data_IF_691663576635
#
_entry.id   IF_691663576635
#
_cell.length_a   1.000
_cell.length_b   1.000
_cell.length_c   1.000
_cell.angle_alpha   90.00
_cell.angle_beta   90.00
_cell.angle_gamma   90.00
#
_symmetry.space_group_name_H-M   'P 1'
#
loop_
_entity.id
_entity.type
_entity.pdbx_description
1 polymer ?
#
# COMPACT_ATOMS: atom_id res chain seq x y z
N UNK A 1 -28.88 -16.46 -4.54
CA UNK A 1 -28.14 -16.80 -5.92
C UNK A 1 -26.72 -16.30 -5.51
N UNK A 2 -25.77 -17.19 -5.26
CA UNK A 2 -24.42 -16.84 -5.19
C UNK A 2 -23.57 -16.96 -6.65
N UNK A 3 -23.28 -15.64 -7.03
CA UNK A 3 -22.62 -14.79 -8.21
C UNK A 3 -21.40 -15.21 -7.49
N UNK A 4 -20.45 -16.49 -8.38
CA UNK A 4 -18.91 -16.38 -8.33
C UNK A 4 -18.25 -14.71 -8.97
N UNK A 5 -17.30 -14.66 -7.88
CA UNK A 5 -16.73 -13.28 -8.13
C UNK A 5 -15.69 -13.99 -9.58
N UNK A 6 -15.20 -12.27 -10.66
CA UNK A 6 -14.70 -12.92 -11.24
C UNK A 6 -13.21 -13.04 -11.63
N UNK A 7 -13.10 -13.66 -12.27
CA UNK A 7 -11.10 -14.26 -12.23
C UNK A 7 -10.42 -13.09 -11.84
N UNK A 8 -10.69 -11.91 -12.40
CA UNK A 8 -9.93 -10.93 -12.59
C UNK A 8 -9.94 -10.11 -11.00
N UNK A 9 -10.81 -10.42 -9.74
CA UNK A 9 -11.40 -9.57 -9.37
C UNK A 9 -10.25 -9.72 -7.77
N UNK A 10 -9.56 -9.21 -7.31
CA UNK A 10 -9.09 -9.16 -6.14
C UNK A 10 -10.06 -9.17 -4.70
N UNK A 11 -10.36 -10.14 -4.05
CA UNK A 11 -11.13 -10.30 -3.23
C UNK A 11 -10.69 -11.06 -1.64
N UNK A 12 -11.24 -10.86 -0.56
CA UNK A 12 -10.45 -11.34 0.65
C UNK A 12 -9.88 -12.48 0.38
N UNK A 13 -10.32 -13.64 0.20
CA UNK A 13 -10.34 -15.11 -0.36
C UNK A 13 -8.79 -14.97 -0.84
N UNK A 14 -8.79 -14.64 -1.67
CA UNK A 14 -7.13 -14.20 -2.79
C UNK A 14 -6.66 -13.85 -1.70
N UNK A 15 -6.74 -12.83 -1.26
CA UNK A 15 -5.37 -12.15 -0.36
C UNK A 15 -5.12 -13.14 1.02
N UNK A 16 -6.18 -13.55 1.71
CA UNK A 16 -6.12 -13.93 3.23
C UNK A 16 -6.02 -15.19 3.40
N UNK A 17 -6.94 -15.91 2.09
CA UNK A 17 -7.28 -17.40 1.96
C UNK A 17 -8.87 -17.60 2.82
N UNK A 18 -9.19 -19.07 3.00
CA UNK A 18 -10.56 -19.27 3.74
C UNK A 18 -9.75 -20.40 4.92
N UNK A 19 -10.32 -19.92 5.80
CA UNK A 19 -10.41 -20.61 7.05
C UNK A 19 -11.09 -22.67 6.50
N UNK A 20 -11.64 -22.31 5.98
CA UNK A 20 -12.12 -24.04 5.71
C UNK A 20 -11.25 -24.86 4.60
N UNK A 21 -10.59 -24.22 3.97
CA UNK A 21 -9.59 -25.21 2.95
C UNK A 21 -8.33 -24.27 3.02
N UNK A 22 -7.29 -24.71 3.94
CA UNK A 22 -5.91 -24.76 4.39
C UNK A 22 -5.13 -24.85 3.04
N UNK A 23 -5.10 -26.33 2.50
CA UNK A 23 -4.81 -26.68 1.34
C UNK A 23 -4.66 -25.71 -0.05
N UNK A 24 -5.78 -24.88 0.04
CA UNK A 24 -5.52 -23.90 -1.06
C UNK A 24 -4.90 -22.62 -0.81
N UNK A 25 -4.51 -22.51 0.00
CA UNK A 25 -3.26 -21.10 0.21
C UNK A 25 -2.21 -21.25 -0.83
N UNK A 26 -1.88 -22.11 -1.55
CA UNK A 26 -1.35 -22.29 -2.95
C UNK A 26 -1.53 -21.33 -3.98
N UNK A 27 -2.54 -20.55 -4.18
CA UNK A 27 -3.14 -19.41 -5.46
C UNK A 27 -3.43 -17.82 -4.75
N UNK A 28 -2.95 -18.19 -3.20
CA UNK A 28 -3.01 -16.89 -2.09
C UNK A 28 -1.95 -15.62 -3.18
N UNK A 29 -2.64 -14.46 -3.40
CA UNK A 29 -1.87 -13.16 -3.64
C UNK A 29 -0.81 -12.94 -2.20
N UNK A 30 0.55 -13.16 -2.71
CA UNK A 30 1.49 -12.70 -2.04
C UNK A 30 2.13 -11.51 -1.68
N UNK A 31 1.03 -10.78 -1.30
CA UNK A 31 1.01 -9.38 -0.71
C UNK A 31 1.13 -8.80 0.42
N UNK A 32 0.69 -9.38 1.55
CA UNK A 32 0.56 -9.35 2.76
C UNK A 32 2.00 -9.21 3.38
N UNK A 33 2.27 -8.22 4.12
CA UNK A 33 3.61 -8.12 4.74
C UNK A 33 3.50 -8.10 6.11
N UNK A 34 3.72 -8.62 7.67
CA UNK A 34 3.53 -8.63 8.58
C UNK A 34 4.50 -7.20 9.19
N UNK A 35 3.37 -6.54 10.45
CA UNK A 35 3.86 -5.36 10.81
C UNK A 35 4.25 -5.51 12.07
N UNK A 36 5.48 -5.65 12.90
CA UNK A 36 5.74 -5.95 14.18
C UNK A 36 6.60 -4.84 14.82
N UNK A 37 6.93 -3.59 14.44
CA UNK A 37 7.56 -2.98 14.33
C UNK A 37 7.28 -1.43 15.04
N UNK A 38 5.97 -1.57 15.11
CA UNK A 38 5.03 -0.50 15.07
C UNK A 38 4.65 -0.06 16.83
N UNK A 39 4.89 -0.71 17.79
CA UNK A 39 4.11 -0.37 18.81
C UNK A 39 4.68 1.00 19.50
N UNK A 40 5.91 1.34 19.54
CA UNK A 40 6.33 2.73 19.73
C UNK A 40 5.64 3.93 18.94
N UNK A 41 5.66 3.64 17.87
CA UNK A 41 4.66 4.85 16.52
C UNK A 41 3.76 4.80 16.78
N UNK A 42 2.69 3.72 17.28
CA UNK A 42 1.30 3.98 17.42
C UNK A 42 1.10 2.91 18.86
N UNK A 43 1.07 2.99 19.69
CA UNK A 43 1.04 2.54 21.04
C UNK A 43 -0.56 1.57 20.70
N UNK A 44 -0.68 0.51 21.05
CA UNK A 44 -2.05 -0.45 21.51
C UNK A 44 -3.05 0.77 22.48
N UNK A 45 -4.53 1.14 22.17
CA UNK A 45 -5.34 1.77 22.64
C UNK A 45 -4.86 3.01 23.32
N UNK A 46 -4.13 3.80 22.15
CA UNK A 46 -3.29 4.96 22.66
C UNK A 46 -4.90 5.86 22.71
N UNK A 47 -4.75 7.06 22.94
CA UNK A 47 -6.00 7.86 23.34
C UNK A 47 -5.31 9.32 22.33
N UNK A 48 -6.61 10.31 22.53
CA UNK A 48 -6.56 11.63 20.83
C UNK A 48 -5.44 12.34 21.44
N UNK A 49 -5.60 12.65 23.03
CA UNK A 49 -4.31 13.34 23.87
C UNK A 49 -3.54 13.01 24.24
N UNK A 50 -2.52 11.52 24.13
CA UNK A 50 -1.52 10.59 24.04
C UNK A 50 -0.68 12.03 23.10
N UNK A 51 0.84 11.46 23.78
CA UNK A 51 1.89 11.85 23.26
C UNK A 51 2.55 10.85 21.71
N UNK A 52 2.46 12.12 21.20
CA UNK A 52 2.77 11.97 19.32
C UNK A 52 3.93 11.56 19.36
N UNK A 53 4.01 10.49 18.15
CA UNK A 53 5.76 10.50 17.60
C UNK A 53 6.35 11.03 16.79
N UNK A 54 7.27 11.12 17.07
CA UNK A 54 8.79 12.16 16.24
C UNK A 54 8.78 11.26 15.02
N UNK A 55 9.78 11.48 14.04
CA UNK A 55 10.13 11.62 12.80
C UNK A 55 10.92 9.99 13.12
N UNK A 56 11.55 10.10 14.14
CA UNK A 56 12.73 8.96 14.18
C UNK A 56 12.18 7.95 14.69
N UNK A 57 10.74 7.73 15.42
CA UNK A 57 9.64 7.33 15.61
C UNK A 57 9.07 5.91 14.62
N UNK A 58 9.01 6.39 13.62
CA UNK A 58 8.71 5.85 12.21
C UNK A 58 9.29 4.83 12.07
N UNK A 59 8.38 3.23 12.34
CA UNK A 59 9.33 2.02 12.20
C UNK A 59 9.47 1.77 10.59
N UNK A 60 10.72 1.08 11.14
CA UNK A 60 11.27 0.85 9.12
C UNK A 60 10.36 -0.12 8.30
N UNK A 61 9.29 -1.14 9.20
CA UNK A 61 7.75 -1.36 8.26
C UNK A 61 7.27 -0.38 7.80
N UNK A 62 7.05 0.93 7.86
CA UNK A 62 6.37 2.10 7.16
C UNK A 62 7.08 2.80 6.39
N UNK A 63 8.89 3.08 6.46
CA UNK A 63 9.87 3.44 5.80
C UNK A 63 9.63 2.30 4.39
N UNK A 64 9.47 1.22 4.64
CA UNK A 64 9.60 0.37 4.06
C UNK A 64 8.71 0.64 3.10
N UNK A 65 7.32 0.28 3.06
CA UNK A 65 6.08 0.86 3.04
C UNK A 65 6.30 1.81 2.01
N UNK A 66 6.33 2.99 2.44
CA UNK A 66 6.90 4.56 1.73
C UNK A 66 7.76 4.39 0.40
N UNK A 67 8.64 3.03 0.56
CA UNK A 67 9.32 2.98 -1.11
C UNK A 67 9.28 2.06 -1.40
N UNK A 68 8.35 1.10 -1.07
CA UNK A 68 7.57 0.33 -2.33
C UNK A 68 6.87 1.09 -2.66
N UNK A 69 6.03 2.24 -2.18
CA UNK A 69 4.87 3.09 -3.15
C UNK A 69 5.65 3.92 -3.99
N UNK A 70 7.05 4.52 -3.75
CA UNK A 70 8.01 5.02 -5.02
C UNK A 70 8.04 3.87 -5.84
N UNK A 71 8.40 3.14 -5.63
CA UNK A 71 8.96 2.05 -6.72
C UNK A 71 7.71 1.72 -7.37
N UNK A 72 6.83 1.26 -6.91
CA UNK A 72 5.93 0.88 -7.73
C UNK A 72 4.86 2.25 -8.50
N UNK A 73 4.70 3.66 -8.19
CA UNK A 73 4.88 4.67 -8.79
C UNK A 73 5.92 4.34 -10.18
N UNK A 74 7.06 4.04 -10.16
CA UNK A 74 7.77 4.16 -11.44
C UNK A 74 7.87 3.03 -12.06
N UNK A 75 7.27 1.61 -11.56
CA UNK A 75 7.41 0.68 -12.48
C UNK A 75 5.86 1.17 -13.29
N UNK A 76 4.30 1.91 -12.51
CA UNK A 76 3.70 2.14 -13.47
C UNK A 76 3.87 2.81 -14.46
N UNK A 77 4.82 4.18 -14.32
CA UNK A 77 5.27 4.75 -15.42
C UNK A 77 5.76 4.13 -16.48
N UNK A 78 6.80 2.80 -16.31
CA UNK A 78 7.38 2.11 -17.18
C UNK A 78 6.55 1.20 -17.75
N UNK A 79 5.42 0.70 -17.07
CA UNK A 79 3.53 0.28 -17.45
C UNK A 79 3.09 0.83 -18.72
N UNK A 80 3.45 2.44 -19.03
CA UNK A 80 2.15 3.51 -19.05
C UNK A 80 1.12 3.76 -18.70
N UNK A 81 1.46 3.64 -17.61
CA UNK A 81 0.27 4.18 -16.91
C UNK A 81 0.40 5.62 -15.41
N UNK A 82 1.57 6.18 -16.09
CA UNK A 82 1.70 7.60 -15.13
C UNK A 82 0.81 8.29 -15.44
N UNK A 83 -0.33 8.92 -16.18
CA UNK A 83 -1.26 9.50 -16.17
C UNK A 83 -2.66 8.66 -15.40
N UNK A 84 -2.75 7.77 -14.68
CA UNK A 84 -3.39 6.59 -14.00
C UNK A 84 -3.27 7.37 -12.28
N UNK A 85 -4.01 7.32 -12.02
CA UNK A 85 -4.23 7.63 -10.29
C UNK A 85 -3.42 6.21 -9.50
N UNK A 86 -2.78 6.74 -8.27
CA UNK A 86 -1.59 6.15 -7.38
C UNK A 86 -2.21 6.26 -6.13
N UNK A 87 -2.55 5.54 -5.41
CA UNK A 87 -2.82 5.95 -3.85
C UNK A 87 -2.03 5.14 -3.20
N UNK A 88 -1.52 5.97 -1.84
CA UNK A 88 -0.92 4.76 -0.72
C UNK A 88 -1.58 5.14 0.04
N UNK A 89 -2.35 3.88 1.02
CA UNK A 89 -3.10 3.81 2.49
C UNK A 89 -2.34 3.98 3.58
N UNK A 90 -2.18 4.70 4.89
CA UNK A 90 -1.85 4.71 5.75
C UNK A 90 -3.04 5.27 6.99
N UNK A 91 -3.30 4.04 7.51
CA UNK A 91 -4.67 3.91 8.44
C UNK A 91 -3.83 3.33 9.71
N UNK A 92 -3.63 3.93 10.75
CA UNK A 92 -3.11 3.68 12.05
C UNK A 92 -3.76 3.88 13.17
N UNK A 93 -4.42 5.32 12.72
CA UNK A 93 -5.48 5.73 14.16
C UNK A 93 -6.34 6.30 13.59
N UNK A 94 -7.55 6.37 14.73
CA UNK A 94 -8.78 6.78 14.14
C UNK A 94 -9.25 8.84 14.95
N UNK A 95 -8.04 8.85 15.54
CA UNK A 95 -8.20 10.39 15.98
C UNK A 95 -7.78 11.56 14.88
N UNK A 96 -7.99 12.12 14.39
CA UNK A 96 -7.66 13.26 13.51
C UNK A 96 -6.72 13.94 14.32
N UNK A 97 -6.49 14.69 15.68
CA UNK A 97 -5.03 15.15 15.72
C UNK A 97 -4.31 14.05 15.55
N UNK A 98 -3.72 12.78 15.41
CA UNK A 98 -2.85 11.74 15.08
C UNK A 98 -2.96 12.35 13.75
N UNK A 99 -3.71 12.16 13.14
CA UNK A 99 -3.44 11.86 11.33
C UNK A 99 -2.90 12.70 10.73
N UNK A 100 -3.12 13.75 11.43
CA UNK A 100 -2.56 15.69 11.18
C UNK A 100 -1.00 15.92 11.52
N UNK A 101 -1.05 14.96 12.86
CA UNK A 101 0.13 15.20 12.83
C UNK A 101 1.60 14.03 12.35
N UNK A 102 0.68 13.13 11.90
CA UNK A 102 1.64 11.90 11.04
C UNK A 102 2.00 12.36 9.78
N UNK A 103 0.65 12.95 9.25
CA UNK A 103 0.72 13.78 8.17
C UNK A 103 1.95 14.52 8.05
N UNK A 104 2.52 15.26 8.75
CA UNK A 104 3.29 16.25 8.52
C UNK A 104 4.82 15.89 9.13
N UNK A 105 4.72 14.82 9.93
CA UNK A 105 6.22 13.78 9.87
C UNK A 105 6.16 12.68 8.86
N UNK A 106 5.31 12.08 8.41
CA UNK A 106 5.66 11.63 6.90
C UNK A 106 5.75 12.13 6.05
N UNK A 107 5.50 13.41 5.87
CA UNK A 107 5.39 15.09 4.60
C UNK A 107 7.10 14.97 4.57
N UNK A 108 7.72 15.05 5.94
CA UNK A 108 8.90 15.39 6.35
C UNK A 108 9.85 14.32 5.87
N UNK A 109 9.71 12.95 6.20
CA UNK A 109 10.40 11.97 5.66
C UNK A 109 10.00 11.67 4.39
N UNK A 110 8.71 12.28 3.33
CA UNK A 110 9.35 11.84 2.13
C UNK A 110 9.84 12.89 1.42
N UNK A 111 9.58 14.21 1.88
CA UNK A 111 10.16 15.03 1.51
C UNK A 111 12.26 14.91 1.15
N UNK A 112 12.41 14.25 2.63
CA UNK A 112 13.80 13.43 2.75
C UNK A 112 14.27 12.92 1.50
N UNK A 113 13.22 11.55 1.32
CA UNK A 113 13.59 10.16 0.26
C UNK A 113 13.64 11.05 -0.85
N UNK A 114 12.24 12.12 -1.28
CA UNK A 114 12.61 13.06 -2.66
C UNK A 114 13.63 13.68 -2.99
N UNK A 115 14.45 14.51 -1.73
CA UNK A 115 16.09 15.02 -1.86
C UNK A 115 16.89 13.77 -2.55
N UNK A 116 16.87 12.92 -1.79
CA UNK A 116 18.13 11.52 -2.04
C UNK A 116 17.81 11.29 -3.43
N UNK A 117 17.30 11.04 -3.50
CA UNK A 117 16.14 10.65 -5.52
C UNK A 117 17.14 11.53 -6.23
N UNK A 118 16.66 12.87 -5.97
CA UNK A 118 16.89 13.98 -6.65
C UNK A 118 18.27 14.13 -6.83
N UNK A 119 18.96 14.21 -6.17
CA UNK A 119 20.48 14.45 -5.85
C UNK A 119 21.26 13.08 -6.37
N UNK A 120 20.74 12.20 -6.75
CA UNK A 120 21.59 10.66 -7.60
C UNK A 120 22.05 9.85 -5.52
N UNK A 121 21.41 10.09 -4.52
CA UNK A 121 22.11 9.39 -3.26
C UNK A 121 22.85 7.66 -4.11
N UNK A 122 23.66 7.27 -3.92
CA UNK A 122 23.80 6.29 -3.87
C UNK A 122 23.53 5.18 -2.93
N UNK A 123 23.20 5.59 -1.48
CA UNK A 123 22.67 4.93 -0.47
C UNK A 123 21.12 4.75 -0.95
N UNK A 124 20.39 5.75 -0.96
CA UNK A 124 18.89 6.12 -1.20
C UNK A 124 18.45 4.72 -2.85
N UNK A 125 19.50 5.15 -3.62
CA UNK A 125 19.25 4.16 -4.83
C UNK A 125 19.70 2.88 -4.44
N UNK A 126 20.47 2.15 -3.46
CA UNK A 126 20.48 1.22 -3.09
C UNK A 126 19.47 0.18 -2.40
N UNK A 127 18.83 0.87 -1.50
CA UNK A 127 18.10 0.88 -0.81
C UNK A 127 16.61 0.82 -1.60
N UNK A 128 16.40 1.37 -2.54
CA UNK A 128 15.13 1.18 -3.90
C UNK A 128 15.34 0.06 -4.64
N UNK A 129 16.98 -0.17 -4.98
CA UNK A 129 17.13 -1.29 -5.45
C UNK A 129 16.89 -2.86 -5.11
N UNK A 130 17.38 -2.70 -3.55
CA UNK A 130 17.19 -3.82 -2.71
C UNK A 130 15.26 -4.22 -2.46
N UNK A 131 15.20 -3.12 -2.30
CA UNK A 131 13.36 -3.38 -2.33
C UNK A 131 13.07 -4.01 -3.93
N UNK A 132 13.30 -3.33 -5.00
CA UNK A 132 12.93 -3.75 -6.56
C UNK A 132 13.64 -5.23 -6.39
N UNK A 133 14.71 -5.66 -6.15
CA UNK A 133 15.29 -6.88 -6.47
C UNK A 133 15.29 -8.27 -5.52
N UNK A 134 15.89 -7.73 -4.53
CA UNK A 134 15.70 -8.76 -2.94
C UNK A 134 15.06 -8.67 -2.02
N UNK A 135 14.89 -10.17 -1.57
CA UNK A 135 13.93 -10.64 -0.61
C UNK A 135 14.74 -10.78 0.80
N UNK A 136 14.05 -10.21 1.60
CA UNK A 136 14.10 -10.50 3.15
C UNK A 136 13.14 -10.97 4.43
N UNK A 137 13.54 -11.68 5.05
CA UNK A 137 12.81 -12.62 5.65
C UNK A 137 11.13 -12.02 6.32
N UNK A 138 11.11 -10.69 6.07
CA UNK A 138 9.96 -9.80 6.45
C UNK A 138 9.30 -8.95 4.74
N UNK A 139 9.93 -9.61 4.06
CA UNK A 139 9.87 -8.66 2.68
C UNK A 139 10.09 -9.63 1.19
N UNK A 140 9.19 -9.36 0.46
CA UNK A 140 9.46 -10.02 -0.60
C UNK A 140 9.62 -9.03 -2.12
N UNK A 141 10.42 -9.34 -3.03
CA UNK A 141 10.90 -8.18 -3.66
C UNK A 141 9.75 -8.16 -4.83
N UNK A 142 9.54 -7.03 -5.10
CA UNK A 142 8.94 -6.70 -6.80
C UNK A 142 9.53 -7.43 -7.71
N UNK A 143 10.36 -8.19 -8.21
CA UNK A 143 10.87 -9.19 -9.12
C UNK A 143 10.45 -10.56 -8.60
N UNK A 144 10.26 -10.71 -7.34
CA UNK A 144 9.74 -12.04 -7.27
C UNK A 144 8.73 -12.15 -7.15
N UNK A 145 7.68 -11.43 -6.90
CA UNK A 145 6.11 -11.44 -6.54
C UNK A 145 5.43 -11.24 -7.91
N UNK A 146 6.40 -10.41 -9.00
CA UNK A 146 5.82 -10.52 -10.67
C UNK A 146 6.39 -11.61 -10.90
N UNK A 147 7.23 -11.84 -10.78
CA UNK A 147 7.82 -13.57 -11.52
C UNK A 147 6.73 -14.59 -10.77
N UNK A 148 6.20 -14.55 -9.93
CA UNK A 148 5.70 -16.05 -9.08
C UNK A 148 4.14 -15.40 -10.00
N UNK A 149 3.66 -14.73 -10.11
CA UNK A 149 2.68 -14.10 -10.17
C UNK A 149 2.49 -14.84 -11.96
N UNK A 150 3.15 -13.99 -12.64
CA UNK A 150 3.77 -14.58 -13.96
C UNK A 150 3.56 -16.00 -14.59
N UNK A 151 4.45 -16.76 -13.74
CA UNK A 151 4.56 -18.32 -13.49
C UNK A 151 3.56 -19.10 -13.15
N UNK A 152 2.49 -18.84 -12.13
CA UNK A 152 1.48 -19.25 -11.82
C UNK A 152 0.35 -19.33 -12.77
N UNK A 153 -0.34 -20.66 -12.58
CA UNK A 153 -1.51 -21.27 -13.64
C UNK A 153 -2.51 -20.03 -13.45
N UNK A 154 -3.00 -19.68 -12.28
CA UNK A 154 -3.71 -19.21 -11.61
C UNK A 154 -3.85 -18.05 -11.86
N UNK A 155 -2.91 -17.12 -10.58
CA UNK A 155 -2.85 -15.94 -10.66
C UNK A 155 -2.47 -15.20 -11.74
N UNK A 156 -1.66 -16.11 -12.82
CA UNK A 156 -1.57 -15.39 -14.09
C UNK A 156 -2.68 -14.78 -15.10
N UNK A 157 -3.80 -15.26 -14.51
CA UNK A 157 -5.16 -15.08 -15.20
C UNK A 157 -5.78 -13.78 -14.60
N UNK A 158 -5.20 -13.89 -13.31
CA UNK A 158 -5.76 -12.62 -12.14
C UNK A 158 -5.60 -11.15 -13.37
N UNK A 159 -4.82 -11.07 -14.09
CA UNK A 159 -4.21 -10.01 -14.81
C UNK A 159 -3.07 -10.20 -16.00
N UNK A 160 -3.34 -10.76 -17.21
CA UNK A 160 -2.51 -10.44 -18.39
C UNK A 160 -1.50 -9.53 -18.90
N UNK A 161 -1.80 -8.16 -18.18
CA UNK A 161 -1.32 -7.00 -18.11
C UNK A 161 0.56 -7.22 -17.43
N UNK A 162 0.45 -7.33 -16.52
CA UNK A 162 1.85 -7.79 -15.97
C UNK A 162 2.59 -8.38 -16.76
N UNK A 163 3.89 -7.17 -16.43
CA UNK A 163 4.95 -7.94 -16.91
C UNK A 163 6.40 -7.90 -15.97
N UNK A 164 7.64 -8.29 -16.42
CA UNK A 164 9.02 -8.13 -15.24
C UNK A 164 9.52 -7.05 -16.24
N UNK A 165 10.40 -6.44 -15.18
CA UNK A 165 11.20 -5.39 -15.93
C UNK A 165 12.42 -5.30 -14.78
N UNK A 166 13.70 -5.10 -14.91
CA UNK A 166 14.84 -5.05 -14.69
C UNK A 166 15.07 -3.75 -14.27
N UNK A 167 15.89 -3.60 -13.34
CA UNK A 167 16.34 -2.30 -12.09
C UNK A 167 16.85 -1.08 -13.50
N UNK A 168 17.72 -1.42 -14.39
CA UNK A 168 18.14 -0.32 -15.19
C UNK A 168 16.74 0.58 -16.00
N UNK A 169 15.53 -0.25 -16.25
CA UNK A 169 14.53 0.30 -16.73
C UNK A 169 13.67 0.64 -15.55
N UNK A 170 13.50 0.74 -14.35
CA UNK A 170 13.15 1.55 -13.04
C UNK A 170 13.65 2.63 -12.65
N UNK A 171 14.74 2.50 -12.65
CA UNK A 171 15.86 3.79 -11.55
C UNK A 171 15.52 5.21 -12.39
N UNK A 172 16.02 4.97 -14.05
CA UNK A 172 15.47 6.27 -14.53
C UNK A 172 14.25 7.55 -14.27
N UNK A 173 13.18 6.06 -13.97
CA UNK A 173 12.05 6.67 -13.93
C UNK A 173 11.49 7.15 -11.86
N UNK A 174 12.40 7.20 -11.68
CA UNK A 174 12.23 7.30 -9.96
C UNK A 174 12.06 8.77 -9.66
N UNK A 175 13.12 9.20 -10.28
CA UNK A 175 12.52 11.07 -10.00
C UNK A 175 11.29 12.05 -10.75
N UNK A 176 11.22 10.90 -12.05
CA UNK A 176 9.67 11.47 -12.15
C UNK A 176 8.50 10.98 -11.18
N UNK A 177 8.55 9.70 -11.11
CA UNK A 177 7.33 9.22 -10.02
C UNK A 177 7.29 10.30 -8.68
N UNK A 178 8.46 10.25 -7.86
CA UNK A 178 8.46 11.25 -6.69
C UNK A 178 7.85 12.52 -6.84
N UNK A 179 8.11 13.24 -8.06
CA UNK A 179 7.73 15.13 -8.39
C UNK A 179 6.15 14.55 -8.43
N UNK A 180 4.90 13.76 -8.89
CA UNK A 180 4.20 13.63 -8.61
C UNK A 180 3.64 12.89 -7.14
N UNK A 181 4.11 12.74 -5.93
CA UNK A 181 3.38 12.43 -4.97
C UNK A 181 3.52 13.19 -4.23
N UNK A 182 2.35 13.24 -3.23
CA UNK A 182 1.64 14.49 -2.72
C UNK A 182 1.02 13.49 -1.25
N UNK A 183 1.36 13.89 -0.33
CA UNK A 183 1.23 13.52 1.44
C UNK A 183 -0.24 14.17 1.50
N UNK A 184 -1.43 13.59 2.29
CA UNK A 184 -2.71 14.16 1.95
C UNK A 184 -3.01 13.15 3.60
N UNK A 185 -3.57 14.09 4.21
CA UNK A 185 -4.28 13.64 5.34
C UNK A 185 -6.00 13.59 5.01
N UNK A 186 -6.91 12.48 5.34
CA UNK A 186 -7.58 12.30 4.76
C UNK A 186 -9.01 12.56 6.05
N UNK A 187 -9.53 13.67 6.71
CA UNK A 187 -10.40 13.48 7.53
C UNK A 187 -11.56 14.35 7.10
N UNK A 188 -12.42 14.58 8.38
CA UNK A 188 -13.51 15.49 8.26
C UNK A 188 -14.30 16.68 7.58
N UNK A 189 -12.62 17.25 8.11
CA UNK A 189 -12.68 18.88 8.30
C UNK A 189 -11.75 19.22 7.59
N UNK A 190 -11.13 18.59 6.79
CA UNK A 190 -10.05 19.42 5.94
C UNK A 190 -10.25 19.03 4.66
N UNK A 191 -10.21 19.98 3.74
CA UNK A 191 -10.49 20.81 2.31
C UNK A 191 -9.73 19.41 1.61
N UNK A 192 -8.92 18.47 1.97
CA UNK A 192 -8.17 17.82 1.38
C UNK A 192 -9.20 16.49 0.99
N UNK A 193 -10.32 17.25 -0.29
CA UNK A 193 -10.51 16.08 -1.02
C UNK A 193 -9.83 15.31 -1.96
N UNK A 194 -9.55 13.95 -2.17
CA UNK A 194 -8.72 13.64 -3.14
C UNK A 194 -9.87 13.90 -4.66
N UNK A 195 -9.06 15.05 -5.54
CA UNK A 195 -9.87 15.11 -6.71
C UNK A 195 -9.16 14.44 -7.88
N UNK A 196 -9.66 13.20 -7.44
CA UNK A 196 -9.37 12.22 -8.88
C UNK A 196 -10.49 12.67 -9.79
N UNK A 197 -11.67 12.75 -9.89
CA UNK A 197 -12.28 13.22 -10.91
C UNK A 197 -11.83 14.77 -11.98
N UNK A 198 -11.17 15.40 -11.07
CA UNK A 198 -10.83 16.45 -11.77
C UNK A 198 -9.04 16.70 -12.01
N UNK A 199 -8.73 15.35 -11.62
CA UNK A 199 -7.81 14.94 -12.28
C UNK A 199 -7.33 13.85 -13.22
N UNK A 200 -8.82 13.58 -14.12
CA UNK A 200 -8.41 12.05 -14.76
C UNK A 200 -7.62 12.23 -15.46
N UNK A 201 -7.41 13.37 -16.24
CA UNK A 201 -5.71 13.73 -17.55
C UNK A 201 -4.80 13.42 -16.95
N UNK A 202 -4.48 13.37 -15.84
CA UNK A 202 -2.87 13.44 -15.93
C UNK A 202 -2.71 12.39 -14.61
N UNK A 203 -3.60 12.00 -14.20
CA UNK A 203 -3.67 11.16 -12.83
C UNK A 203 -3.09 11.82 -11.61
N UNK A 204 -3.27 11.26 -10.32
CA UNK A 204 -2.86 11.97 -9.02
C UNK A 204 -2.12 10.69 -8.51
N UNK A 205 -0.65 11.28 -7.81
CA UNK A 205 -0.38 9.94 -6.45
C UNK A 205 0.16 10.58 -5.21
N UNK A 206 -1.14 10.10 -4.60
CA UNK A 206 -1.01 10.28 -3.00
C UNK A 206 -0.91 9.35 -1.80
N UNK A 207 -0.28 10.24 -0.89
CA UNK A 207 0.22 8.94 0.50
C UNK A 207 -0.76 9.44 0.81
N UNK A 208 -2.07 8.98 1.06
CA UNK A 208 -3.02 9.43 1.89
C UNK A 208 -3.03 8.40 3.40
N UNK A 209 -3.14 9.25 4.27
CA UNK A 209 -3.29 9.24 5.93
C UNK A 209 -4.93 9.49 6.45
N UNK A 210 -5.50 8.60 6.87
CA UNK A 210 -7.00 8.70 6.93
C UNK A 210 -7.09 7.82 8.26
N UNK A 211 -8.71 8.05 8.66
CA UNK A 211 -9.56 7.24 9.68
C UNK A 211 -10.69 6.55 9.17
N UNK A 212 -11.66 6.74 10.12
CA UNK A 212 -12.65 6.38 9.91
C UNK A 212 -13.81 6.43 8.61
N UNK A 213 -13.14 7.81 7.85
CA UNK A 213 -13.98 8.36 6.62
C UNK A 213 -13.68 7.51 5.45
N UNK A 214 -12.11 6.90 5.82
CA UNK A 214 -12.14 5.74 4.25
C UNK A 214 -12.53 4.70 4.30
N UNK A 215 -13.65 4.48 5.44
CA UNK A 215 -14.52 3.32 5.47
C UNK A 215 -15.87 3.44 5.07
N UNK A 216 -16.16 4.75 4.92
CA UNK A 216 -17.66 5.35 4.09
C UNK A 216 -17.31 6.30 3.33
N UNK A 217 -17.72 6.38 1.99
CA UNK A 217 -17.97 7.06 0.84
C UNK A 217 -16.53 7.76 -0.06
N UNK A 218 -15.43 7.27 0.87
CA UNK A 218 -14.22 7.72 -0.33
C UNK A 218 -13.28 6.71 -1.02
N UNK A 219 -13.52 6.88 -2.37
CA UNK A 219 -12.57 5.40 -2.91
C UNK A 219 -11.50 6.23 -3.16
N UNK A 220 -10.26 4.82 -2.99
CA UNK A 220 -8.91 5.39 -2.98
C UNK A 220 -8.23 4.48 -4.37
N UNK A 221 -8.60 5.07 -5.58
CA UNK A 221 -8.22 5.38 -6.96
C UNK A 221 -6.76 4.67 -7.06
N UNK A 222 -6.99 3.69 -7.95
CA UNK A 222 -5.52 3.23 -7.87
C UNK A 222 -4.35 2.80 -6.66
N UNK A 223 -4.80 2.29 -5.98
CA UNK A 223 -4.86 1.83 -4.36
C UNK A 223 -3.71 0.52 -4.62
N UNK A 224 -1.96 1.10 -4.30
CA UNK A 224 -1.61 -0.27 -4.28
C UNK A 224 -0.74 -0.65 -3.21
N UNK A 225 -0.50 0.00 -2.10
CA UNK A 225 0.12 0.02 -1.32
C UNK A 225 -0.31 0.36 0.38
N UNK A 226 -0.82 -0.29 0.79
CA UNK A 226 -1.65 -0.52 2.51
C UNK A 226 -0.65 -0.62 3.46
N UNK A 227 -0.59 0.60 4.81
CA UNK A 227 0.21 0.59 6.05
C UNK A 227 -1.20 0.37 6.59
N UNK A 228 -1.67 -0.70 7.18
CA UNK A 228 -3.38 -0.91 7.92
C UNK A 228 -3.25 -2.02 9.28
N UNK A 229 -3.06 -0.46 10.33
CA UNK A 229 -2.56 -1.44 11.85
C UNK A 229 -3.91 -1.16 12.61
N UNK A 230 -5.08 -0.45 12.07
CA UNK A 230 -6.37 -0.41 13.01
C UNK A 230 -7.01 -1.34 12.87
N UNK A 231 -7.64 -2.15 14.22
CA UNK A 231 -8.47 -3.27 14.35
C UNK A 231 -9.93 -2.50 14.51
N UNK A 232 -10.64 -3.21 13.76
CA UNK A 232 -11.99 -2.95 14.36
C UNK A 232 -12.42 -4.42 15.14
N UNK A 233 -13.54 -4.03 15.63
CA UNK A 233 -14.34 -5.45 16.51
C UNK A 233 -15.46 -5.72 15.85
N UNK A 234 -15.86 -5.16 14.91
CA UNK A 234 -17.47 -5.63 13.95
C UNK A 234 -16.70 -5.99 12.53
N UNK A 235 -17.12 -6.99 11.64
CA UNK A 235 -16.53 -7.89 10.65
C UNK A 235 -16.80 -6.90 9.85
N UNK A 236 -18.24 -6.33 9.84
CA UNK A 236 -18.77 -5.94 8.49
C UNK A 236 -18.16 -4.42 8.27
N UNK A 237 -17.38 -3.73 9.82
CA UNK A 237 -16.13 -2.24 9.43
C UNK A 237 -15.16 -2.69 9.09
N UNK A 238 -14.56 -4.00 9.18
CA UNK A 238 -13.37 -4.45 8.82
C UNK A 238 -13.63 -4.89 7.39
N UNK A 239 -14.78 -5.44 6.87
CA UNK A 239 -14.78 -5.68 5.46
C UNK A 239 -14.78 -4.80 4.84
N UNK A 240 -15.15 -3.23 5.07
CA UNK A 240 -15.27 -2.19 4.61
C UNK A 240 -14.35 -1.10 4.37
N UNK A 241 -13.87 -1.67 5.70
CA UNK A 241 -11.76 -0.77 5.34
C UNK A 241 -11.11 -1.61 4.55
N UNK A 242 -11.18 -2.76 4.09
CA UNK A 242 -10.10 -3.58 3.10
C UNK A 242 -10.35 -2.87 1.88
N UNK A 243 -10.05 -1.73 1.65
CA UNK A 243 -10.06 -0.85 0.80
C UNK A 243 -9.15 -1.60 -0.61
N UNK A 244 -8.46 -2.27 -0.20
CA UNK A 244 -7.45 -3.05 -1.18
C UNK A 244 -7.61 -4.43 -2.23
N UNK A 245 -9.15 -4.17 -2.04
CA UNK A 245 -10.08 -5.03 -2.78
C UNK A 245 -10.14 -4.68 -3.64
N UNK A 246 -10.58 -5.17 -4.84
CA UNK A 246 -11.24 -4.82 -6.59
C UNK A 246 -10.33 -5.22 -7.34
N UNK A 247 -10.47 -4.28 -8.79
CA UNK A 247 -9.59 -4.45 -9.93
C UNK A 247 -8.66 -4.17 -9.87
N UNK A 248 -7.29 -4.51 -10.41
CA UNK A 248 -6.08 -4.00 -10.18
C UNK A 248 -5.36 -4.06 -11.39
N UNK A 249 -6.02 -3.87 -13.04
CA UNK A 249 -5.50 -3.88 -14.30
C UNK A 249 -4.02 -3.23 -14.11
N UNK A 250 -3.44 -4.12 -14.27
CA UNK A 250 -1.53 -3.91 -14.75
C UNK A 250 -0.80 -3.57 -13.69
N UNK A 251 -1.41 -4.07 -12.55
CA UNK A 251 -0.68 -3.79 -11.22
C UNK A 251 -0.96 -4.56 -10.10
N UNK A 252 -1.72 -5.31 -10.25
CA UNK A 252 -1.94 -6.62 -8.96
C UNK A 252 -0.83 -7.00 -8.25
N UNK A 253 0.79 -7.20 -9.13
CA UNK A 253 1.60 -7.66 -8.70
C UNK A 253 2.23 -6.80 -7.69
N UNK A 254 2.02 -5.24 -8.18
CA UNK A 254 2.56 -4.09 -7.38
C UNK A 254 2.18 -4.26 -6.18
N UNK A 255 0.80 -4.60 -5.56
CA UNK A 255 0.06 -4.78 -4.59
C UNK A 255 0.62 -4.71 -3.35
N UNK A 256 0.85 -3.93 -1.85
CA UNK A 256 1.48 -4.37 -0.75
C UNK A 256 0.01 -3.90 0.17
N UNK A 257 0.17 -5.31 1.09
CA UNK A 257 -0.42 -4.81 1.95
C UNK A 257 0.64 -5.18 3.69
N UNK A 258 0.78 -3.91 4.55
CA UNK A 258 1.34 -4.32 5.80
C UNK A 258 0.69 -3.97 6.69
N UNK A 259 0.28 -4.89 7.40
CA UNK A 259 -0.83 -5.14 8.85
C UNK A 259 -0.05 -5.84 9.11
N UNK A 260 -0.66 -5.72 10.87
CA UNK A 260 -0.66 -6.66 11.69
C UNK A 260 -0.81 -8.32 11.34
N UNK A 261 -0.01 -9.28 12.81
CA UNK A 261 -1.15 -10.38 12.69
C UNK A 261 -2.13 -10.81 12.72
N UNK A 262 -2.68 -9.91 14.03
CA UNK A 262 -3.43 -10.30 14.14
C UNK A 262 -5.17 -9.70 13.51
N UNK A 263 -4.51 -8.37 12.41
CA UNK A 263 -5.27 -8.16 11.29
C UNK A 263 -5.82 -9.43 10.49
N UNK A 264 -4.56 -9.97 10.16
CA UNK A 264 -4.34 -11.07 9.08
C UNK A 264 -5.09 -12.13 9.58
N UNK A 265 -4.75 -12.37 10.73
CA UNK A 265 -5.86 -13.56 11.32
C UNK A 265 -7.38 -13.44 11.07
N UNK A 266 -7.66 -12.23 11.63
CA UNK A 266 -8.96 -11.84 11.53
C UNK A 266 -9.70 -12.01 10.28
N UNK A 267 -9.03 -11.29 9.23
CA UNK A 267 -9.38 -11.43 7.96
C UNK A 267 -9.14 -13.03 7.24
N UNK A 268 -8.84 -13.66 7.71
CA UNK A 268 -8.77 -14.88 7.35
C UNK A 268 -9.69 -16.11 7.77
N UNK A 269 -10.14 -15.12 8.92
CA UNK A 269 -11.46 -15.69 10.15
C UNK A 269 -12.84 -15.57 9.83
N UNK A 270 -12.39 -14.32 8.48
CA UNK A 270 -13.75 -14.06 8.29
C UNK A 270 -14.64 -14.18 7.23
N UNK A 271 -13.08 -14.20 5.98
CA UNK A 271 -13.45 -14.97 4.72
C UNK A 271 -14.11 -16.86 4.59
#
# INVERSE_FOLDING_TARGET
INLPAPDNYVGPEKVFGTSANPDEDDDLLPIVFPVTDSDTFVPAGHKRDDPKPTIDDIPESLRTAIKCFIVTCAIRIARGQENKHNSMLIHVSRFQAWQNHLKEIIDRLFKYYKSEIEANDPTMLEELRQIFEEDSPDYRSYRTITGEIIESPVLSRIDNKIRSHTWDEIRPLLYRAVQKIEVKSINGTSGDSLTYYDNEKNGISVIAIGGDKLSRGLTLEGLSVSYFLRASKMYDTLMQMGRWFGYRPGYVDLCRLFTSNELNEWYRHIT
#
